data_IF_642084655054
#
_entry.id   IF_642084655054
#
_cell.length_a   1.000
_cell.length_b   1.000
_cell.length_c   1.000
_cell.angle_alpha   90.00
_cell.angle_beta   90.00
_cell.angle_gamma   90.00
#
_symmetry.space_group_name_H-M   'P 1'
#
loop_
_entity.id
_entity.type
_entity.pdbx_description
1 polymer ?
#
# COMPACT_ATOMS: atom_id res chain seq x y z
N UNK A 1 44.33 13.12 -12.76
CA UNK A 1 43.05 13.66 -13.14
C UNK A 1 41.86 13.81 -12.17
N UNK A 2 42.10 14.65 -11.39
CA UNK A 2 41.32 15.12 -10.20
C UNK A 2 41.24 16.68 -10.25
N UNK A 3 40.60 17.00 -10.31
CA UNK A 3 39.73 18.73 -10.16
C UNK A 3 38.67 19.14 -11.26
N UNK A 4 37.40 18.65 -10.86
CA UNK A 4 36.52 19.73 -11.45
C UNK A 4 35.26 19.19 -10.12
N UNK A 5 35.42 19.45 -9.35
CA UNK A 5 33.81 19.72 -8.41
C UNK A 5 33.77 21.11 -8.21
N UNK A 6 33.04 21.48 -9.30
CA UNK A 6 32.63 22.87 -9.39
C UNK A 6 32.22 23.19 -7.92
N UNK A 7 32.09 24.50 -7.19
CA UNK A 7 31.50 24.67 -5.84
C UNK A 7 30.09 25.28 -6.05
N UNK A 8 29.81 24.43 -6.36
CA UNK A 8 28.13 25.49 -6.68
C UNK A 8 27.84 26.16 -5.01
N UNK A 9 27.40 27.64 -5.52
CA UNK A 9 26.70 28.03 -4.50
C UNK A 9 25.79 27.90 -3.46
N UNK A 10 26.07 26.92 -2.33
CA UNK A 10 24.99 27.11 -1.53
C UNK A 10 24.44 28.80 -1.25
N UNK A 11 23.42 29.13 -1.51
CA UNK A 11 22.99 30.53 -0.85
C UNK A 11 22.37 29.56 0.09
N UNK A 12 23.08 30.46 1.85
CA UNK A 12 22.65 30.10 2.63
C UNK A 12 21.39 30.37 2.98
N UNK A 13 20.21 30.21 2.84
CA UNK A 13 18.77 30.55 3.41
C UNK A 13 18.76 30.22 5.10
N UNK A 14 18.88 31.39 5.38
CA UNK A 14 19.39 31.88 7.30
C UNK A 14 18.08 31.01 8.32
N UNK A 15 18.48 30.17 9.01
CA UNK A 15 18.09 29.15 10.09
C UNK A 15 16.23 29.81 10.57
N UNK A 16 16.01 30.77 10.30
CA UNK A 16 14.46 31.55 10.30
C UNK A 16 13.47 31.61 9.31
N UNK A 17 14.75 31.88 8.30
CA UNK A 17 13.24 31.55 7.03
C UNK A 17 13.55 30.64 6.20
N UNK A 18 13.96 29.26 6.35
CA UNK A 18 13.70 28.04 6.35
C UNK A 18 12.65 27.44 7.13
N UNK A 19 13.28 27.75 8.95
CA UNK A 19 11.63 27.78 9.18
C UNK A 19 10.38 28.04 8.98
N UNK A 20 10.26 29.10 8.50
CA UNK A 20 8.77 30.12 8.28
C UNK A 20 8.47 29.68 7.21
N UNK A 21 10.04 29.23 6.37
CA UNK A 21 9.04 28.39 4.66
C UNK A 21 8.38 27.11 5.17
N UNK A 22 9.38 26.71 5.73
CA UNK A 22 8.96 25.20 5.78
C UNK A 22 7.59 25.07 6.66
N UNK A 23 7.32 25.97 7.75
CA UNK A 23 6.18 26.12 8.58
C UNK A 23 4.98 26.09 7.65
N UNK A 24 5.51 27.60 6.75
CA UNK A 24 3.98 27.85 5.75
C UNK A 24 4.16 26.59 4.54
N UNK A 25 4.70 26.24 4.44
CA UNK A 25 4.86 25.10 3.43
C UNK A 25 4.49 23.86 3.94
N UNK A 26 4.43 23.43 5.39
CA UNK A 26 3.65 22.62 6.01
C UNK A 26 2.05 22.59 6.23
N UNK A 27 2.01 23.59 6.42
CA UNK A 27 0.77 24.51 6.74
C UNK A 27 -0.41 24.64 5.41
N UNK A 28 0.57 24.73 4.29
CA UNK A 28 0.06 24.91 2.88
C UNK A 28 -0.55 23.23 2.55
N UNK A 29 0.46 22.63 3.15
CA UNK A 29 0.31 20.87 2.44
C UNK A 29 -0.83 20.37 3.02
N UNK A 30 -0.77 20.96 4.68
CA UNK A 30 -1.99 20.66 5.34
C UNK A 30 -3.01 20.79 4.37
N UNK A 31 -3.41 22.18 4.44
CA UNK A 31 -4.66 22.71 3.71
C UNK A 31 -5.02 22.52 2.39
N UNK A 32 -4.39 21.83 1.95
CA UNK A 32 -4.06 20.70 0.12
C UNK A 32 -4.73 19.86 0.70
N UNK A 33 -3.76 19.11 1.42
CA UNK A 33 -4.26 17.88 1.63
C UNK A 33 -6.03 17.56 1.90
N UNK A 34 -6.31 18.55 3.02
CA UNK A 34 -7.61 18.81 3.34
C UNK A 34 -8.74 19.26 2.57
N UNK A 35 -8.29 19.65 0.96
CA UNK A 35 -8.58 20.20 0.12
C UNK A 35 -9.26 19.45 -0.91
N UNK A 36 -9.33 18.20 -0.92
CA UNK A 36 -9.54 17.25 -2.03
C UNK A 36 -11.04 15.62 -0.57
N UNK A 37 -11.61 15.80 -0.71
CA UNK A 37 -12.03 15.35 -0.37
C UNK A 37 -11.95 13.42 -0.11
N UNK A 38 -11.71 13.26 -2.00
CA UNK A 38 -11.33 11.79 -2.07
C UNK A 38 -9.89 11.53 -2.26
N UNK A 39 -9.08 12.43 -2.12
CA UNK A 39 -7.23 12.02 -1.75
C UNK A 39 -7.70 11.25 -0.05
N UNK A 40 -8.25 12.59 0.99
CA UNK A 40 -8.41 11.94 2.30
C UNK A 40 -9.32 10.35 2.48
N UNK A 41 -10.06 10.26 1.81
CA UNK A 41 -10.52 8.50 1.72
C UNK A 41 -10.00 8.16 1.55
N UNK A 42 -9.10 7.94 0.31
CA UNK A 42 -8.25 7.21 -0.41
C UNK A 42 -7.44 6.57 0.71
N UNK A 43 -6.87 7.34 1.29
CA UNK A 43 -5.77 7.81 2.30
C UNK A 43 -5.95 6.98 3.62
N UNK A 44 -7.39 7.17 4.09
CA UNK A 44 -8.06 6.58 4.96
C UNK A 44 -7.94 5.13 5.01
N UNK A 45 -8.79 5.28 4.11
CA UNK A 45 -8.66 3.38 3.58
C UNK A 45 -7.57 2.59 3.46
N UNK A 46 -6.66 3.15 2.91
CA UNK A 46 -5.73 2.12 2.57
C UNK A 46 -5.15 2.72 3.84
N UNK A 47 -4.44 3.47 4.59
CA UNK A 47 -3.94 3.38 5.75
C UNK A 47 -4.69 2.37 6.81
N UNK A 48 -6.23 2.08 7.01
CA UNK A 48 -6.83 1.00 7.44
C UNK A 48 -6.57 -0.68 6.87
N UNK A 49 -6.53 -0.71 5.87
CA UNK A 49 -6.13 -1.74 5.03
C UNK A 49 -4.43 -1.87 4.90
N UNK A 50 -3.81 -1.37 4.82
CA UNK A 50 -2.12 -1.32 5.46
C UNK A 50 -2.20 -1.93 7.20
N UNK A 51 -3.13 -0.91 8.24
CA UNK A 51 -2.92 -1.36 9.29
C UNK A 51 -3.42 -2.93 9.75
N UNK A 52 -4.47 -3.42 8.84
CA UNK A 52 -4.97 -4.93 9.23
C UNK A 52 -4.37 -5.98 8.47
N UNK A 53 -2.94 -5.61 7.32
CA UNK A 53 -2.24 -6.28 6.44
C UNK A 53 -1.32 -6.20 7.92
N UNK A 54 -0.90 -5.80 8.31
CA UNK A 54 0.17 -5.00 9.22
C UNK A 54 -0.20 -5.97 11.00
N UNK A 55 -1.05 -6.00 11.15
CA UNK A 55 -1.30 -7.00 12.28
C UNK A 55 -0.62 -8.06 12.11
N UNK A 56 -0.81 -9.15 11.21
CA UNK A 56 -0.71 -10.32 10.90
C UNK A 56 0.98 -10.18 9.87
N UNK A 57 1.42 -9.36 9.38
CA UNK A 57 2.44 -9.14 8.64
C UNK A 57 3.78 -9.95 9.01
N UNK A 58 4.13 -9.37 10.35
CA UNK A 58 5.29 -9.71 10.58
C UNK A 58 5.22 -10.54 11.78
N UNK A 59 4.08 -10.93 12.00
CA UNK A 59 4.23 -12.79 12.88
C UNK A 59 3.71 -13.91 11.58
N UNK A 60 3.57 -13.84 10.54
CA UNK A 60 3.66 -14.72 9.40
C UNK A 60 4.95 -15.96 9.17
N UNK A 61 6.15 -15.06 9.20
CA UNK A 61 7.03 -15.63 9.28
C UNK A 61 7.58 -16.54 10.91
N UNK A 62 7.07 -16.24 11.70
CA UNK A 62 7.11 -16.92 13.33
C UNK A 62 6.27 -17.69 12.98
N UNK A 63 4.92 -17.38 12.54
CA UNK A 63 3.81 -18.79 12.85
C UNK A 63 4.41 -20.30 11.53
N UNK A 64 5.45 -19.53 10.43
CA UNK A 64 5.92 -20.58 10.07
C UNK A 64 6.78 -21.73 10.12
N UNK A 65 7.83 -21.31 10.86
CA UNK A 65 8.45 -21.75 11.97
C UNK A 65 8.35 -22.32 13.03
N UNK A 66 7.23 -21.78 14.05
CA UNK A 66 6.68 -22.14 15.01
C UNK A 66 5.95 -22.83 15.29
N UNK A 67 4.56 -22.79 14.78
CA UNK A 67 3.71 -23.61 14.16
C UNK A 67 3.76 -24.80 13.40
N UNK A 68 3.88 -24.13 12.19
CA UNK A 68 4.14 -25.27 10.66
C UNK A 68 5.48 -25.76 10.69
N UNK A 69 6.00 -25.79 11.83
CA UNK A 69 7.90 -26.16 11.59
C UNK A 69 8.85 -26.39 10.28
N UNK A 70 8.61 -25.24 9.93
CA UNK A 70 8.99 -24.96 8.35
C UNK A 70 10.45 -24.61 8.40
N UNK A 71 11.36 -25.64 7.97
CA UNK A 71 12.54 -25.58 7.93
C UNK A 71 12.92 -23.75 7.38
N UNK A 72 14.48 -23.55 7.96
CA UNK A 72 14.84 -22.46 6.52
C UNK A 72 15.07 -22.59 4.91
N UNK A 73 15.11 -23.91 4.67
CA UNK A 73 15.06 -24.23 3.53
C UNK A 73 13.37 -24.01 2.60
N UNK A 74 12.83 -24.84 3.85
CA UNK A 74 11.08 -24.26 3.12
C UNK A 74 10.64 -22.98 2.74
N UNK A 75 11.03 -22.15 3.80
CA UNK A 75 11.03 -20.88 4.04
C UNK A 75 11.34 -20.08 2.73
N UNK A 76 13.01 -20.98 2.52
CA UNK A 76 13.64 -20.22 1.18
C UNK A 76 13.08 -20.67 0.24
N UNK A 77 12.65 -21.64 -0.17
CA UNK A 77 12.16 -21.90 -1.60
C UNK A 77 10.92 -21.40 -1.52
N UNK A 78 10.03 -20.79 -0.68
CA UNK A 78 8.59 -20.01 -0.29
C UNK A 78 9.08 -18.69 -0.94
N UNK A 79 10.32 -17.89 -0.38
CA UNK A 79 10.58 -16.76 -0.73
C UNK A 79 11.32 -16.58 -2.09
N UNK A 80 11.66 -17.42 -2.89
CA UNK A 80 11.93 -17.95 -4.01
C UNK A 80 10.75 -17.78 -5.02
N UNK A 81 9.54 -18.60 -4.53
CA UNK A 81 8.31 -19.06 -5.48
C UNK A 81 7.78 -17.38 -5.26
N UNK A 82 7.73 -16.98 -3.93
CA UNK A 82 6.97 -15.58 -3.56
C UNK A 82 7.58 -14.70 -4.85
N UNK A 83 8.86 -14.55 -4.91
CA UNK A 83 9.39 -13.65 -5.81
C UNK A 83 9.28 -13.55 -7.21
N UNK A 84 9.29 -15.16 -7.41
CA UNK A 84 8.89 -15.09 -9.00
C UNK A 84 7.78 -14.61 -8.96
N UNK A 85 6.28 -15.23 -8.71
CA UNK A 85 5.09 -15.30 -8.46
C UNK A 85 5.20 -13.20 -8.42
N UNK A 86 5.52 -12.75 -7.95
CA UNK A 86 5.62 -10.88 -7.50
C UNK A 86 6.41 -10.92 -9.30
N UNK A 87 7.42 -11.17 -9.84
CA UNK A 87 8.04 -11.02 -10.89
C UNK A 87 7.07 -10.87 -12.28
N UNK A 88 6.13 -11.93 -11.86
CA UNK A 88 4.91 -12.47 -13.11
C UNK A 88 4.04 -11.49 -12.75
N UNK A 89 3.63 -11.04 -11.42
CA UNK A 89 2.36 -10.49 -11.31
C UNK A 89 2.82 -8.85 -11.93
N UNK A 90 3.90 -8.30 -11.49
CA UNK A 90 4.06 -6.77 -12.20
C UNK A 90 4.20 -7.10 -13.80
N UNK A 91 4.41 -7.73 -14.18
CA UNK A 91 4.22 -7.96 -15.84
C UNK A 91 2.83 -7.85 -16.28
N UNK A 92 2.27 -8.92 -15.68
CA UNK A 92 0.73 -9.21 -15.90
C UNK A 92 0.11 -8.00 -15.84
N UNK A 93 -0.07 -7.65 -14.08
CA UNK A 93 -0.76 -6.37 -13.73
C UNK A 93 -0.47 -4.98 -14.01
N UNK A 94 1.39 -4.68 -14.90
CA UNK A 94 1.29 -3.68 -15.39
C UNK A 94 0.40 -3.19 -16.69
N UNK A 95 0.46 -4.38 -17.73
CA UNK A 95 -0.08 -4.08 -19.24
C UNK A 95 -1.52 -4.25 -18.63
N UNK A 96 -2.34 -5.33 -17.17
CA UNK A 96 -3.79 -4.81 -16.79
C UNK A 96 -3.98 -3.49 -16.91
N UNK A 97 -2.98 -2.60 -16.35
CA UNK A 97 -3.44 -0.98 -15.32
C UNK A 97 -3.35 0.28 -16.32
N UNK A 98 -2.32 -0.79 -17.38
CA UNK A 98 -2.17 0.34 -18.79
C UNK A 98 -3.39 -0.15 -20.05
N UNK A 99 -3.99 -0.85 -19.43
CA UNK A 99 -5.05 -1.18 -20.48
C UNK A 99 -6.68 -1.42 -19.97
N UNK A 100 -6.68 -0.87 -18.68
CA UNK A 100 -8.35 -1.03 -17.98
C UNK A 100 -7.93 -0.58 -16.62
N UNK A 101 -6.93 0.54 -16.67
CA UNK A 101 -6.78 1.64 -15.86
C UNK A 101 -6.16 1.34 -14.37
N UNK A 102 -5.59 1.87 -13.40
CA UNK A 102 -5.25 1.47 -11.96
C UNK A 102 -6.45 1.29 -11.30
N UNK A 103 -7.32 1.65 -11.46
CA UNK A 103 -8.63 1.93 -10.35
C UNK A 103 -8.98 0.34 -10.76
N UNK A 104 -9.38 -0.41 -11.76
CA UNK A 104 -9.72 -1.23 -11.93
C UNK A 104 -8.96 -2.95 -11.35
N UNK A 105 -7.83 -2.47 -11.38
CA UNK A 105 -6.70 -3.35 -11.10
C UNK A 105 -6.84 -3.75 -9.38
N UNK A 106 -6.53 -2.12 -9.15
CA UNK A 106 -6.81 -2.11 -7.66
C UNK A 106 -7.45 -2.70 -6.56
N UNK A 107 -8.36 -2.09 -7.36
CA UNK A 107 -10.33 -3.10 -6.94
C UNK A 107 -10.29 -4.30 -6.85
N UNK A 108 -9.88 -4.79 -7.76
CA UNK A 108 -9.28 -6.45 -7.69
C UNK A 108 -8.59 -7.44 -6.94
N UNK A 109 -7.57 -6.67 -6.71
CA UNK A 109 -6.44 -6.69 -6.23
C UNK A 109 -6.96 -6.57 -4.23
N UNK A 110 -8.14 -5.11 -4.18
CA UNK A 110 -8.42 -5.19 -3.21
C UNK A 110 -9.77 -6.24 -2.75
N UNK A 111 -10.15 -6.43 -3.57
CA UNK A 111 -11.18 -7.52 -3.04
C UNK A 111 -10.50 -8.97 -2.94
N UNK A 112 -9.67 -9.14 -3.46
CA UNK A 112 -9.14 -11.07 -3.18
C UNK A 112 -7.75 -10.82 -2.18
N UNK A 113 -7.29 -9.77 -2.17
CA UNK A 113 -6.40 -9.74 -0.80
C UNK A 113 -6.52 -10.13 0.10
N UNK A 114 -7.91 -10.23 1.01
CA UNK A 114 -8.49 -10.32 2.09
C UNK A 114 -8.88 -11.89 2.40
N UNK A 115 -8.95 -12.37 1.18
CA UNK A 115 -9.04 -14.12 1.77
C UNK A 115 -7.66 -14.63 1.95
N UNK A 116 -6.79 -14.28 1.28
CA UNK A 116 -4.92 -14.38 1.87
C UNK A 116 -5.19 -15.30 3.11
N UNK A 117 -5.73 -14.31 4.38
CA UNK A 117 -5.03 -14.70 5.86
C UNK A 117 -6.12 -15.95 5.87
N UNK A 118 -7.51 -16.40 5.14
CA UNK A 118 -8.36 -17.22 5.63
C UNK A 118 -7.74 -18.38 5.05
N UNK A 119 -7.13 -18.89 3.74
CA UNK A 119 -5.89 -19.38 3.44
C UNK A 119 -5.30 -20.05 4.21
N UNK A 120 -4.43 -19.55 5.57
CA UNK A 120 -3.95 -19.86 6.73
C UNK A 120 -4.71 -20.63 7.85
N UNK A 121 -5.66 -20.33 7.86
CA UNK A 121 -6.47 -21.29 9.19
C UNK A 121 -6.07 -22.79 8.95
N UNK A 122 -6.71 -23.86 7.78
CA UNK A 122 -6.45 -24.71 7.53
C UNK A 122 -4.83 -25.47 7.04
N UNK A 123 -4.02 -24.74 7.23
CA UNK A 123 -2.96 -24.86 6.74
C UNK A 123 -2.30 -25.51 8.27
N UNK A 124 -2.12 -26.88 8.09
CA UNK A 124 -1.31 -27.99 8.90
C UNK A 124 0.38 -28.62 8.68
N UNK A 125 0.77 -27.86 7.39
CA UNK A 125 1.89 -28.46 6.98
C UNK A 125 2.52 -27.72 6.47
N UNK A 126 3.87 -27.42 6.52
CA UNK A 126 4.86 -26.62 5.54
C UNK A 126 5.06 -26.19 3.83
N UNK A 127 4.51 -27.35 3.39
CA UNK A 127 4.35 -26.97 1.87
C UNK A 127 3.36 -26.61 1.66
N UNK A 128 2.17 -26.77 2.47
CA UNK A 128 1.08 -26.15 1.83
C UNK A 128 0.50 -24.42 2.15
N UNK A 129 1.89 -23.66 2.43
CA UNK A 129 2.24 -22.54 2.40
C UNK A 129 2.46 -22.16 0.83
N UNK A 130 2.51 -22.85 -0.27
CA UNK A 130 2.69 -22.36 -1.66
C UNK A 130 1.41 -22.05 -1.82
N UNK A 131 0.12 -22.24 -1.58
CA UNK A 131 -1.09 -21.83 -1.32
C UNK A 131 -1.37 -20.50 -1.11
N UNK A 132 -0.65 -20.24 -0.26
CA UNK A 132 -0.42 -18.86 0.25
C UNK A 132 0.21 -18.02 -0.46
N UNK A 133 1.57 -18.18 -0.46
CA UNK A 133 2.76 -17.48 -1.76
C UNK A 133 2.51 -17.02 -2.86
N UNK A 134 2.04 -18.30 -3.58
CA UNK A 134 1.85 -18.01 -4.95
C UNK A 134 0.70 -16.74 -5.26
N UNK A 135 -0.46 -17.03 -4.28
CA UNK A 135 -1.09 -15.97 -4.85
C UNK A 135 -1.20 -14.68 -4.16
N UNK A 136 -0.20 -14.40 -2.90
CA UNK A 136 -0.02 -13.59 -2.52
C UNK A 136 0.60 -12.49 -3.39
N UNK A 137 2.36 -13.36 -4.03
CA UNK A 137 3.10 -12.68 -4.71
C UNK A 137 2.64 -12.00 -5.90
N UNK A 138 1.27 -12.94 -6.19
CA UNK A 138 0.93 -12.06 -7.64
C UNK A 138 0.35 -10.85 -7.10
N UNK A 139 -0.95 -11.30 -6.65
CA UNK A 139 -1.49 -10.02 -5.76
C UNK A 139 -0.94 -8.87 -5.18
N UNK A 140 0.14 -8.94 -4.45
CA UNK A 140 0.76 -8.09 -3.77
C UNK A 140 1.03 -7.20 -5.19
N UNK A 141 1.80 -7.60 -6.32
CA UNK A 141 2.39 -7.05 -7.14
C UNK A 141 1.68 -5.87 -7.96
N UNK A 142 0.05 -6.63 -7.61
CA UNK A 142 -0.98 -6.11 -9.04
C UNK A 142 -1.16 -4.46 -7.79
N UNK A 143 -1.34 -4.71 -6.54
CA UNK A 143 -1.42 -3.91 -5.68
C UNK A 143 -0.85 -2.71 -5.17
N UNK A 144 0.53 -2.99 -5.60
CA UNK A 144 1.60 -1.75 -5.53
C UNK A 144 1.48 -1.12 -7.14
N UNK A 145 1.31 -2.02 -8.12
CA UNK A 145 1.34 -1.05 -8.92
C UNK A 145 -0.19 -0.78 -9.51
N UNK A 146 -0.76 -0.63 -9.42
CA UNK A 146 -2.33 -0.01 -9.24
C UNK A 146 -2.38 1.14 -8.19
N UNK A 147 -2.10 0.99 -6.93
CA UNK A 147 -1.94 1.80 -5.95
C UNK A 147 -1.14 2.66 -5.87
N UNK A 148 -0.25 2.77 -6.52
CA UNK A 148 0.89 4.08 -7.14
C UNK A 148 0.54 4.65 -7.95
N UNK A 149 -0.16 4.00 -9.49
CA UNK A 149 -0.65 4.35 -10.35
C UNK A 149 -1.94 5.66 -9.92
N UNK A 150 -3.03 4.71 -9.20
CA UNK A 150 -4.05 5.95 -8.70
C UNK A 150 -3.79 6.59 -7.78
N UNK A 151 -2.44 6.72 -6.83
CA UNK A 151 -1.66 7.97 -6.26
C UNK A 151 -1.64 9.39 -7.03
N UNK A 152 -1.03 8.73 -7.84
CA UNK A 152 -0.41 9.77 -9.25
C UNK A 152 -1.81 10.31 -9.80
N UNK A 153 -2.84 9.71 -10.07
CA UNK A 153 -3.87 10.09 -10.97
C UNK A 153 -4.76 11.32 -10.13
N UNK A 154 -4.35 10.59 -8.66
CA UNK A 154 -4.69 11.25 -8.01
C UNK A 154 -4.49 13.03 -7.36
N UNK A 155 -3.38 12.73 -7.37
CA UNK A 155 -2.28 13.81 -6.67
C UNK A 155 -1.96 14.81 -7.76
N UNK A 156 -1.83 14.86 -9.13
CA UNK A 156 -1.65 15.67 -10.37
C UNK A 156 -0.30 15.90 -9.95
N UNK A 157 0.44 16.88 -11.21
CA UNK A 157 1.47 17.31 -11.04
C UNK A 157 2.27 18.08 -10.59
N UNK A 158 1.91 19.36 -9.87
CA UNK A 158 1.93 20.62 -9.63
C UNK A 158 2.62 19.90 -7.45
N UNK A 159 2.29 19.28 -7.37
CA UNK A 159 2.20 19.09 -5.85
C UNK A 159 2.93 16.97 -5.30
N UNK A 160 3.23 16.91 -6.59
CA UNK A 160 3.15 15.53 -6.82
C UNK A 160 4.50 14.78 -5.66
N UNK A 161 5.11 15.42 -5.23
CA UNK A 161 5.93 14.88 -4.13
C UNK A 161 5.69 14.49 -2.74
N UNK A 162 5.19 15.65 -2.50
CA UNK A 162 4.89 16.34 -1.10
C UNK A 162 3.59 15.54 -0.67
N UNK A 163 2.40 15.37 -1.50
CA UNK A 163 1.55 14.45 -1.18
C UNK A 163 1.71 13.16 -0.98
N UNK A 164 2.61 12.74 -2.16
CA UNK A 164 3.50 10.94 -1.58
C UNK A 164 3.94 10.75 -0.58
N UNK A 165 4.96 11.68 -0.15
CA UNK A 165 5.45 12.09 0.85
C UNK A 165 4.37 11.83 2.36
N UNK A 166 3.05 13.07 1.96
CA UNK A 166 2.23 12.43 3.12
C UNK A 166 1.52 11.61 3.16
N UNK A 167 0.92 11.35 2.44
CA UNK A 167 0.57 9.80 2.54
C UNK A 167 1.38 8.57 2.83
N UNK A 168 2.71 8.27 2.48
CA UNK A 168 3.66 7.51 2.94
C UNK A 168 3.90 7.53 4.29
N UNK A 169 4.04 9.26 4.81
CA UNK A 169 4.29 8.86 6.07
C UNK A 169 3.22 8.55 7.01
N UNK A 170 1.64 8.69 7.10
CA UNK A 170 0.25 8.25 7.07
C UNK A 170 0.54 6.80 7.10
N UNK A 171 0.75 5.78 6.23
CA UNK A 171 0.89 4.74 5.75
C UNK A 171 2.25 3.87 7.06
N UNK A 172 3.21 4.60 6.72
CA UNK A 172 4.24 4.55 8.22
C UNK A 172 3.47 4.13 9.61
N UNK A 173 2.42 5.24 9.93
CA UNK A 173 1.95 4.99 11.05
C UNK A 173 1.32 3.76 11.08
N UNK A 174 0.59 3.44 10.03
CA UNK A 174 -0.47 2.66 10.01
C UNK A 174 0.46 1.08 10.40
N UNK A 175 1.42 1.11 9.76
CA UNK A 175 3.06 0.05 9.55
C UNK A 175 3.09 -0.13 11.12
N UNK A 176 3.54 0.69 11.83
CA UNK A 176 3.83 0.85 13.34
C UNK A 176 3.16 0.38 14.23
N UNK A 177 2.13 0.37 13.95
CA UNK A 177 1.06 0.69 15.12
C UNK A 177 0.22 -0.82 14.60
N UNK A 178 0.26 -1.08 13.64
CA UNK A 178 -0.20 -2.75 13.03
C UNK A 178 -0.11 -3.92 14.00
N UNK A 179 1.95 -3.99 13.82
CA UNK A 179 2.46 -5.10 14.63
C UNK A 179 2.19 -4.89 16.17
N UNK A 180 2.49 -3.97 16.79
CA UNK A 180 2.34 -3.43 18.04
C UNK A 180 0.35 -4.01 18.52
N UNK A 181 -0.30 -3.68 17.99
CA UNK A 181 -1.49 -4.29 18.08
C UNK A 181 -2.05 -5.80 18.11
N UNK A 182 -1.40 -6.47 16.87
CA UNK A 182 -1.13 -7.74 16.66
C UNK A 182 -0.49 -8.69 17.59
N UNK A 183 0.62 -8.15 17.91
CA UNK A 183 1.37 -9.08 19.23
C UNK A 183 0.84 -8.85 20.81
N UNK A 184 -0.38 -7.64 20.83
CA UNK A 184 -1.34 -7.94 22.02
C UNK A 184 -2.68 -9.07 21.47
N UNK A 185 -3.21 -8.96 19.92
CA UNK A 185 -3.89 -10.14 19.84
C UNK A 185 -3.72 -11.48 20.08
N UNK A 186 -2.15 -11.40 19.59
CA UNK A 186 -1.49 -13.31 19.45
C UNK A 186 -1.67 -13.45 20.69
N UNK A 187 -0.77 -12.83 21.62
CA UNK A 187 -0.66 -13.36 23.04
C UNK A 187 -1.74 -13.23 24.07
N UNK A 188 -3.36 -12.62 23.39
CA UNK A 188 -4.49 -12.85 23.97
C UNK A 188 -5.52 -14.46 23.66
N UNK A 189 -5.39 -14.18 22.04
CA UNK A 189 -6.40 -14.71 21.77
C UNK A 189 -6.16 -15.67 20.82
N UNK A 190 -4.59 -15.48 20.46
CA UNK A 190 -3.92 -16.52 19.63
C UNK A 190 -3.56 -16.43 18.01
N UNK A 191 -2.77 -17.12 17.30
CA UNK A 191 -2.61 -16.58 16.03
C UNK A 191 -3.84 -16.80 14.87
N UNK A 192 -5.01 -17.77 14.93
CA UNK A 192 -6.00 -17.73 14.69
C UNK A 192 -7.32 -16.21 14.62
N UNK A 193 -6.80 -15.78 15.98
CA UNK A 193 -7.86 -14.60 15.90
C UNK A 193 -7.08 -13.73 15.44
N UNK A 194 -6.16 -13.33 15.02
CA UNK A 194 -5.51 -12.49 14.18
C UNK A 194 -5.67 -12.70 12.99
N UNK A 195 -5.57 -13.70 12.08
CA UNK A 195 -5.83 -13.98 10.96
C UNK A 195 -6.76 -13.46 10.41
N UNK A 196 -8.11 -14.16 11.30
CA UNK A 196 -9.41 -13.74 11.06
C UNK A 196 -9.80 -12.34 11.09
N UNK A 197 -9.38 -11.57 12.13
CA UNK A 197 -8.80 -9.77 12.49
C UNK A 197 -8.82 -9.43 11.38
N UNK A 198 -7.37 -9.54 10.79
CA UNK A 198 -6.56 -9.32 9.62
C UNK A 198 -7.48 -9.54 8.60
N UNK A 199 -8.23 -10.50 8.42
CA UNK A 199 -8.68 -10.94 6.97
C UNK A 199 -10.22 -10.31 7.25
N UNK A 200 -10.96 -9.87 8.27
CA UNK A 200 -12.17 -9.40 8.21
C UNK A 200 -12.00 -7.68 8.07
N UNK A 201 -10.78 -6.60 8.84
CA UNK A 201 -10.67 -5.92 8.68
C UNK A 201 -10.21 -5.49 7.19
N UNK A 202 -9.33 -6.20 6.39
CA UNK A 202 -8.81 -5.97 5.54
C UNK A 202 -10.18 -5.88 4.34
N UNK A 203 -11.31 -7.01 4.72
CA UNK A 203 -12.26 -6.83 3.93
C UNK A 203 -12.83 -5.77 3.91
N UNK A 204 -13.54 -5.20 5.14
CA UNK A 204 -13.89 -4.04 5.51
C UNK A 204 -13.55 -2.92 4.25
N UNK A 205 -12.50 -2.44 4.84
CA UNK A 205 -11.50 -1.75 4.18
C UNK A 205 -11.28 -1.87 2.61
N UNK A 206 -11.38 -2.71 1.89
CA UNK A 206 -12.03 -3.07 0.51
C UNK A 206 -13.50 -3.15 0.47
N UNK A 207 -14.66 -3.15 0.82
CA UNK A 207 -15.59 -3.04 0.47
C UNK A 207 -16.06 -1.07 1.17
N UNK A 208 -15.35 -0.22 1.85
CA UNK A 208 -15.09 0.99 1.82
C UNK A 208 -14.59 1.85 0.68
N UNK A 209 -13.23 0.95 -0.15
CA UNK A 209 -13.01 1.12 -1.18
C UNK A 209 -13.99 0.81 -2.30
N UNK A 210 -14.37 -0.13 -2.76
CA UNK A 210 -15.47 -0.19 -3.55
C UNK A 210 -16.28 0.65 -3.44
N UNK A 211 -17.11 1.03 -2.30
CA UNK A 211 -17.93 2.18 -2.30
C UNK A 211 -17.87 3.67 -2.42
N UNK A 212 -16.54 3.87 -2.18
CA UNK A 212 -15.75 5.11 -2.50
C UNK A 212 -15.40 5.60 -3.75
N UNK A 213 -15.15 4.30 -4.47
CA UNK A 213 -14.20 4.43 -5.75
C UNK A 213 -15.02 4.04 -7.14
N UNK A 214 -16.47 3.58 -6.76
CA UNK A 214 -17.48 3.30 -7.65
C UNK A 214 -16.79 2.79 -8.76
N UNK A 215 -16.26 1.38 -8.61
CA UNK A 215 -14.93 1.06 -10.17
C UNK A 215 -15.68 0.69 -11.79
N UNK A 216 -17.07 0.72 -11.66
CA UNK A 216 -17.45 0.51 -12.96
C UNK A 216 -18.41 1.35 -13.59
N UNK A 217 -18.31 2.94 -12.95
CA UNK A 217 -18.70 3.92 -14.29
C UNK A 217 -17.51 4.78 -14.51
N UNK A 218 -17.71 4.19 -16.07
CA UNK A 218 -16.09 4.56 -16.92
C UNK A 218 -15.87 5.82 -16.93
N UNK A 219 -14.48 5.95 -16.88
CA UNK A 219 -13.46 7.36 -17.60
C UNK A 219 -13.92 8.08 -17.12
N UNK A 220 -13.06 8.91 -15.64
CA UNK A 220 -13.07 10.16 -15.29
C UNK A 220 -12.27 11.30 -16.29
N UNK A 221 -12.24 10.85 -17.19
CA UNK A 221 -11.67 12.13 -17.96
C UNK A 221 -12.93 13.46 -18.39
N UNK A 222 -14.02 13.40 -17.37
CA UNK A 222 -14.62 14.22 -17.49
C UNK A 222 -14.70 15.37 -16.26
N UNK A 223 -13.57 15.02 -14.99
CA UNK A 223 -13.50 15.90 -14.07
C UNK A 223 -12.25 16.13 -14.04
N UNK A 224 -11.54 15.99 -15.45
CA UNK A 224 -9.65 16.76 -15.36
C UNK A 224 -9.48 17.90 -16.54
N UNK A 225 -10.72 17.88 -17.45
CA UNK A 225 -10.38 18.60 -18.88
C UNK A 225 -10.83 20.09 -17.86
N UNK A 226 -9.64 20.47 -18.19
CA UNK A 226 -9.85 22.32 -17.88
C UNK A 226 -10.82 22.85 -18.74
N UNK A 227 -11.56 24.05 -18.37
CA UNK A 227 -12.86 24.07 -18.87
C UNK A 227 -12.19 25.29 -19.96
N UNK A 228 -11.46 24.51 -21.44
CA UNK A 228 -11.07 25.30 -22.41
C UNK A 228 -12.78 26.07 -23.33
N UNK A 229 -13.12 26.70 -22.22
CA UNK A 229 -14.54 27.58 -23.18
C UNK A 229 -14.41 28.93 -22.44
N UNK A 230 -13.36 30.20 -22.78
CA UNK A 230 -13.66 30.93 -22.41
C UNK A 230 -12.67 32.01 -23.35
N UNK A 231 -12.82 32.45 -24.31
CA UNK A 231 -13.36 33.67 -24.87
C UNK A 231 -11.54 34.63 -25.29
#
# INVERSE_FOLDING_TARGET
>A
ALYLFGRVPERGVSGPQRRAQRTDQEASLWRVLRGNDLFWRFVLISMGFNFFWQLGGPYFGVYQVEVLGATASVVGWLSMVSAAMRMIGQQVWGRAVDRRGARWALTLCHLLIPFLPFIWLPLRAPWQLVFVVVPSGFLWAGREIANFNLLLELVGEERQTDMIAGYNTLIAVANILGPLVGGQVIRLWGYRADFVLSGIGRMVAALLFLGLLRPFRGRVWTLLAPDRRGS
#
